data_IF_821386115242
#
_entry.id   IF_821386115242
#
_cell.length_a   1.000
_cell.length_b   1.000
_cell.length_c   1.000
_cell.angle_alpha   90.00
_cell.angle_beta   90.00
_cell.angle_gamma   90.00
#
_symmetry.space_group_name_H-M   'P 1'
#
loop_
_entity.id
_entity.type
_entity.pdbx_description
1 polymer ?
#
# COMPACT_ATOMS: atom_id res chain seq x y z
N UNK A 1 -3.27 29.11 -17.23
CA UNK A 1 -2.62 27.93 -17.57
C UNK A 1 -1.72 27.59 -16.94
N UNK A 2 -1.75 26.97 -15.61
CA UNK A 2 -0.38 26.85 -14.38
C UNK A 2 -0.13 25.94 -15.07
N UNK A 3 1.89 25.76 -15.50
CA UNK A 3 2.79 24.60 -16.07
C UNK A 3 3.06 23.74 -14.23
N UNK A 4 2.44 22.87 -13.97
CA UNK A 4 3.22 21.81 -12.98
C UNK A 4 4.54 21.19 -13.36
N UNK A 5 5.43 21.44 -12.67
CA UNK A 5 6.81 20.51 -12.36
C UNK A 5 6.72 19.13 -12.22
N UNK A 6 7.32 18.00 -12.31
CA UNK A 6 8.06 16.81 -11.31
C UNK A 6 9.03 16.28 -11.99
N UNK A 7 9.84 15.62 -11.19
CA UNK A 7 10.45 14.46 -11.35
C UNK A 7 10.15 13.30 -12.12
N UNK A 8 10.36 13.25 -12.80
CA UNK A 8 10.58 11.46 -13.76
C UNK A 8 10.85 10.58 -13.06
N UNK A 9 10.25 9.33 -12.22
CA UNK A 9 10.81 8.93 -11.87
C UNK A 9 10.25 7.11 -12.71
N UNK A 10 11.31 5.87 -12.74
CA UNK A 10 11.18 4.88 -13.37
C UNK A 10 11.13 3.69 -12.51
N UNK A 11 9.78 2.81 -12.25
CA UNK A 11 9.83 1.67 -10.97
C UNK A 11 9.27 0.22 -11.54
N UNK A 12 10.11 -0.59 -11.35
CA UNK A 12 10.05 -1.67 -11.73
C UNK A 12 9.77 -3.13 -11.09
N UNK A 13 9.59 -2.61 -10.00
CA UNK A 13 9.33 -3.41 -8.64
C UNK A 13 8.52 -2.73 -7.82
N UNK A 14 7.77 -3.19 -6.79
CA UNK A 14 7.23 -2.75 -5.23
C UNK A 14 8.30 -1.90 -4.42
N UNK A 15 9.61 -2.70 -4.56
CA UNK A 15 10.89 -2.02 -3.39
C UNK A 15 11.11 -0.91 -4.26
N UNK A 16 10.98 -0.69 -5.34
CA UNK A 16 11.56 0.73 -6.09
C UNK A 16 10.25 1.48 -5.67
N UNK A 17 9.24 1.24 -5.91
CA UNK A 17 8.18 2.23 -5.76
C UNK A 17 7.98 2.72 -4.05
N UNK A 18 7.72 1.90 -3.50
CA UNK A 18 8.35 1.88 -1.56
C UNK A 18 9.24 2.91 -1.19
N UNK A 19 10.43 2.95 -1.67
CA UNK A 19 11.51 3.50 -1.78
C UNK A 19 11.73 5.18 -2.14
N UNK A 20 10.73 5.00 -3.32
CA UNK A 20 11.09 6.38 -4.13
C UNK A 20 9.79 7.41 -3.83
N UNK A 21 8.50 6.86 -3.30
CA UNK A 21 7.41 7.61 -2.80
C UNK A 21 7.35 7.50 -1.30
N UNK A 22 8.28 6.78 -0.55
CA UNK A 22 8.43 6.33 0.71
C UNK A 22 7.23 5.91 1.81
N UNK A 23 6.69 4.65 0.28
CA UNK A 23 5.72 4.26 0.83
C UNK A 23 5.79 3.12 2.02
N UNK A 24 4.49 2.96 2.90
CA UNK A 24 5.26 1.98 3.96
C UNK A 24 4.40 0.53 3.27
N UNK A 25 4.48 -0.42 4.14
CA UNK A 25 3.44 -1.35 3.90
C UNK A 25 1.96 -1.37 4.48
N UNK A 26 1.79 -0.34 5.54
CA UNK A 26 0.58 -0.46 6.13
C UNK A 26 -0.27 0.42 5.19
N UNK A 27 0.41 1.97 4.89
CA UNK A 27 0.09 2.73 3.61
C UNK A 27 -0.70 1.65 2.78
N UNK A 28 0.14 0.68 1.98
CA UNK A 28 -0.62 -0.21 1.00
C UNK A 28 -1.33 -1.08 1.35
N UNK A 29 -1.04 -1.46 2.20
CA UNK A 29 -2.29 -2.11 2.98
C UNK A 29 -3.72 -1.57 3.52
N UNK A 30 -3.71 -0.38 3.66
CA UNK A 30 -4.92 0.73 3.62
C UNK A 30 -5.61 1.27 2.22
N UNK A 31 -4.23 1.49 1.44
CA UNK A 31 -4.84 1.68 0.13
C UNK A 31 -5.46 0.39 -0.51
N UNK A 32 -5.56 -0.60 -0.12
CA UNK A 32 -6.66 -1.85 -0.65
C UNK A 32 -7.78 -2.04 -1.15
N UNK A 33 -8.33 -2.63 -1.85
CA UNK A 33 -10.08 -2.39 -1.95
C UNK A 33 -10.55 -3.33 -0.91
N UNK A 34 -11.70 -2.97 -0.48
CA UNK A 34 -12.46 -3.30 0.73
C UNK A 34 -12.27 -5.00 0.62
N UNK A 35 -12.65 -5.71 -0.27
CA UNK A 35 -12.24 -7.38 -0.10
C UNK A 35 -11.01 -7.67 0.15
N UNK A 36 -9.96 -6.97 -0.39
CA UNK A 36 -8.30 -7.47 0.08
C UNK A 36 -8.32 -6.98 1.54
N UNK A 37 -9.38 -5.70 2.00
CA UNK A 37 -8.75 -5.18 3.67
C UNK A 37 -9.39 -6.64 4.32
N UNK A 38 -10.37 -7.25 4.04
CA UNK A 38 -11.61 -7.98 4.29
C UNK A 38 -10.78 -9.57 4.59
N UNK A 39 -9.88 -9.69 3.59
CA UNK A 39 -9.28 -11.11 3.67
C UNK A 39 -8.05 -10.62 4.54
N UNK A 40 -7.14 -9.91 4.63
CA UNK A 40 -6.01 -9.41 5.66
C UNK A 40 -6.68 -9.68 6.82
N UNK A 41 -8.04 -8.80 7.17
CA UNK A 41 -8.43 -8.56 8.41
C UNK A 41 -8.95 -10.37 9.23
N UNK A 42 -9.46 -10.99 8.17
CA UNK A 42 -9.69 -12.41 8.66
C UNK A 42 -8.54 -13.47 8.71
N UNK A 43 -7.40 -13.34 7.78
CA UNK A 43 -6.52 -13.68 8.48
C UNK A 43 -5.48 -13.65 9.43
N UNK A 44 -5.76 -12.23 9.64
CA UNK A 44 -4.92 -11.72 11.16
C UNK A 44 -5.78 -12.42 12.25
N UNK A 45 -7.16 -12.35 12.93
CA UNK A 45 -8.43 -12.69 13.27
C UNK A 45 -8.15 -14.40 13.38
N UNK A 46 -7.97 -15.25 12.33
CA UNK A 46 -7.63 -16.40 12.70
C UNK A 46 -6.38 -17.13 13.16
N UNK A 47 -5.65 -15.85 13.23
CA UNK A 47 -4.34 -16.19 13.97
C UNK A 47 -3.83 -15.53 15.45
N UNK A 48 -4.88 -15.01 15.20
CA UNK A 48 -5.30 -14.06 16.93
C UNK A 48 -6.11 -15.06 18.11
N UNK A 49 -6.88 -15.76 16.89
CA UNK A 49 -7.92 -16.84 18.28
C UNK A 49 -6.90 -18.03 18.40
N UNK A 50 -5.94 -18.54 17.21
CA UNK A 50 -4.40 -19.67 17.54
C UNK A 50 -4.19 -18.90 18.49
N UNK A 51 -3.62 -18.09 18.75
CA UNK A 51 -2.49 -17.79 19.58
C UNK A 51 -3.06 -17.39 21.11
N UNK A 52 -4.66 -17.22 20.97
CA UNK A 52 -5.17 -16.95 22.29
C UNK A 52 -5.28 -18.41 22.79
N UNK A 53 -5.48 -19.26 22.29
CA UNK A 53 -5.65 -20.62 22.80
C UNK A 53 -4.36 -21.11 23.30
N UNK A 54 -2.91 -20.77 22.68
CA UNK A 54 -1.80 -21.40 22.91
C UNK A 54 -1.47 -20.12 24.14
N UNK A 55 -1.44 -19.49 24.66
CA UNK A 55 -1.43 -18.43 25.62
C UNK A 55 -1.27 -16.98 25.43
N UNK A 56 -0.70 -16.67 24.24
CA UNK A 56 -0.43 -15.21 24.15
C UNK A 56 -1.91 -14.29 23.74
N UNK A 57 -2.24 -13.53 24.58
CA UNK A 57 -3.47 -12.15 24.20
C UNK A 57 -3.28 -11.59 23.10
N UNK A 58 -3.48 -12.11 22.07
CA UNK A 58 -3.52 -11.21 20.80
C UNK A 58 -4.89 -10.74 20.41
N UNK A 59 -5.05 -9.28 20.24
CA UNK A 59 -6.81 -9.30 20.18
C UNK A 59 -7.51 -9.13 18.77
N UNK A 60 -8.38 -9.19 18.88
CA UNK A 60 -8.74 -9.49 17.43
C UNK A 60 -9.30 -7.91 16.99
N UNK A 61 -8.75 -7.81 15.34
CA UNK A 61 -8.88 -6.48 15.12
C UNK A 61 -10.59 -6.36 13.89
N UNK A 62 -11.11 -5.08 14.07
CA UNK A 62 -12.30 -4.54 13.84
C UNK A 62 -11.88 -4.21 12.16
N UNK A 63 -11.31 -3.40 12.20
CA UNK A 63 -10.61 -2.32 10.90
C UNK A 63 -8.80 -3.19 10.54
N UNK A 64 -8.93 -2.78 9.29
CA UNK A 64 -7.33 -2.77 9.28
C UNK A 64 -6.74 -1.63 9.83
N UNK A 65 -6.72 -0.49 10.00
CA UNK A 65 -6.66 0.11 10.90
C UNK A 65 -6.28 -0.24 12.54
N UNK A 66 -6.86 -0.79 12.97
CA UNK A 66 -6.39 -1.37 14.33
C UNK A 66 -5.56 -2.74 14.34
N UNK A 67 -4.66 -3.08 13.08
CA UNK A 67 -3.95 -3.97 13.02
C UNK A 67 -2.75 -3.56 13.61
N UNK A 68 -2.06 -4.50 14.59
CA UNK A 68 -0.21 -4.03 14.68
C UNK A 68 0.98 -4.45 13.48
N UNK A 69 1.39 -3.39 13.77
CA UNK A 69 2.56 -3.21 12.45
C UNK A 69 3.38 -4.13 11.83
N UNK A 70 3.39 -5.21 12.94
CA UNK A 70 4.05 -6.61 12.49
C UNK A 70 2.98 -7.38 11.31
N UNK A 71 1.71 -6.95 11.91
CA UNK A 71 1.16 -7.33 11.15
C UNK A 71 1.22 -7.41 9.27
N UNK A 72 1.35 -5.89 8.98
CA UNK A 72 1.33 -5.54 7.47
C UNK A 72 2.67 -6.05 7.01
N UNK A 73 4.08 -5.92 7.48
CA UNK A 73 5.16 -7.20 7.48
C UNK A 73 4.57 -8.60 6.49
N UNK A 74 4.17 -8.90 7.50
CA UNK A 74 3.81 -10.80 7.74
C UNK A 74 2.99 -11.07 6.10
N UNK A 75 1.60 -10.02 5.91
CA UNK A 75 0.70 -10.44 5.40
C UNK A 75 0.56 -8.87 4.54
N UNK A 76 1.48 -8.53 4.18
CA UNK A 76 1.32 -8.04 2.60
C UNK A 76 1.67 -8.69 1.42
N UNK A 77 2.32 -9.61 1.66
CA UNK A 77 2.59 -10.49 0.79
C UNK A 77 1.50 -11.67 0.45
N UNK A 78 0.60 -11.92 1.12
CA UNK A 78 -0.64 -12.34 0.55
C UNK A 78 -1.55 -11.74 0.18
N UNK A 79 -1.69 -10.57 0.04
CA UNK A 79 -2.42 -9.97 -1.04
C UNK A 79 -1.95 -9.95 -2.43
N UNK A 80 -2.65 -10.97 -3.23
CA UNK A 80 -2.64 -11.20 -4.52
C UNK A 80 -2.89 -10.00 -5.12
N UNK A 81 -2.31 -8.92 -5.30
CA UNK A 81 -2.58 -7.70 -6.11
C UNK A 81 -1.21 -7.49 -6.88
N UNK A 82 -1.06 -7.86 -7.71
CA UNK A 82 -0.47 -7.52 -8.95
C UNK A 82 0.23 -5.89 -9.10
N UNK A 83 1.36 -5.43 -8.92
CA UNK A 83 2.48 -4.61 -8.85
C UNK A 83 1.76 -3.22 -9.56
N UNK A 84 1.05 -3.30 -10.39
CA UNK A 84 0.16 -2.43 -11.42
C UNK A 84 -0.46 -1.95 -10.64
N UNK A 85 -1.95 -2.75 -10.16
CA UNK A 85 -2.64 -2.31 -9.11
C UNK A 85 -2.49 -1.80 -7.43
N UNK A 86 -1.56 -2.59 -7.04
CA UNK A 86 -0.62 -1.79 -5.94
C UNK A 86 -0.45 -0.51 -5.98
N UNK A 87 0.38 0.08 -7.40
CA UNK A 87 0.66 1.18 -7.68
C UNK A 87 -0.33 1.90 -7.31
N UNK A 88 -1.39 1.90 -8.28
CA UNK A 88 -2.60 2.69 -9.11
C UNK A 88 -3.08 3.02 -7.17
N UNK A 89 -3.67 2.10 -6.51
CA UNK A 89 -4.38 2.02 -5.27
C UNK A 89 -3.80 3.10 -4.55
N UNK A 90 -2.54 2.98 -4.26
CA UNK A 90 -1.72 3.89 -3.17
C UNK A 90 -1.55 5.06 -3.57
N UNK A 91 -1.33 5.39 -4.76
CA UNK A 91 -1.34 6.76 -5.40
C UNK A 91 -2.42 7.09 -5.79
N UNK A 92 -3.70 6.26 -5.57
CA UNK A 92 -5.53 7.14 -5.95
C UNK A 92 -6.09 7.35 -4.62
N UNK A 93 -5.15 6.80 -3.39
CA UNK A 93 -5.18 6.96 -2.01
C UNK A 93 -4.88 8.27 -1.79
N UNK A 94 -3.62 8.54 -2.17
CA UNK A 94 -2.90 10.40 -1.76
C UNK A 94 -3.86 11.43 -2.16
N UNK A 95 -3.48 12.45 -1.53
CA UNK A 95 -3.97 13.61 -1.59
C UNK A 95 -2.99 14.45 -2.79
N UNK A 96 -1.79 13.90 -3.18
CA UNK A 96 -0.69 14.33 -4.18
C UNK A 96 -0.88 14.02 -5.66
N UNK A 97 -0.79 15.01 -6.64
CA UNK A 97 -0.95 14.86 -7.69
C UNK A 97 -0.04 13.89 -8.36
N UNK A 98 -0.44 12.85 -9.00
CA UNK A 98 0.50 12.17 -10.00
C UNK A 98 0.48 11.81 -11.38
N UNK A 99 1.56 12.19 -12.07
CA UNK A 99 1.10 11.09 -13.67
C UNK A 99 1.58 9.65 -13.27
N UNK A 100 0.72 8.34 -13.81
CA UNK A 100 1.18 7.61 -13.77
C UNK A 100 1.17 6.86 -15.42
N UNK A 101 2.33 6.62 -15.86
CA UNK A 101 1.78 5.76 -17.30
C UNK A 101 2.78 4.05 -17.00
N UNK A 102 2.07 3.30 -17.52
CA UNK A 102 2.30 1.79 -17.59
C UNK A 102 2.49 0.85 -18.87
N UNK A 103 3.89 0.57 -19.17
CA UNK A 103 4.16 -0.20 -20.45
C UNK A 103 4.55 -1.66 -20.02
N UNK A 104 3.84 -2.45 -19.07
CA UNK A 104 3.32 -3.54 -19.12
C UNK A 104 4.62 -3.96 -17.55
N UNK A 105 5.80 -3.60 -17.57
CA UNK A 105 6.90 -4.21 -16.82
C UNK A 105 7.20 -3.09 -15.91
N UNK A 106 7.46 -1.93 -16.63
CA UNK A 106 7.77 -0.35 -16.13
C UNK A 106 6.58 0.90 -16.07
N UNK A 107 7.24 1.03 -14.57
CA UNK A 107 5.77 2.18 -14.29
C UNK A 107 6.45 3.31 -14.14
N UNK A 108 6.50 4.50 -15.36
CA UNK A 108 6.74 5.66 -14.97
C UNK A 108 5.94 6.47 -14.15
N UNK A 109 6.44 7.15 -13.14
CA UNK A 109 5.47 7.99 -12.33
C UNK A 109 6.27 9.69 -11.85
N UNK A 110 5.77 10.36 -12.15
CA UNK A 110 5.92 12.01 -12.43
C UNK A 110 4.53 12.32 -10.84
N UNK A 111 5.62 12.83 -9.63
CA UNK A 111 4.44 13.63 -8.24
C UNK A 111 4.63 15.21 -8.97
N UNK A 112 3.30 15.52 -9.11
CA UNK A 112 3.34 17.09 -9.36
C UNK A 112 3.52 18.16 -8.32
N UNK A 113 4.25 19.09 -8.16
CA UNK A 113 4.01 20.24 -6.99
C UNK A 113 4.04 21.15 -8.26
N UNK A 114 2.81 22.37 -7.25
CA UNK A 114 2.87 23.59 -7.25
C UNK A 114 4.16 24.55 -7.91
N UNK A 115 4.46 25.48 -9.01
CA UNK A 115 5.54 25.83 -9.29
C UNK A 115 5.64 26.77 -7.61
N UNK A 116 6.48 26.92 -6.60
CA UNK A 116 6.99 27.92 -6.35
C UNK A 116 7.42 29.19 -6.65
N UNK A 117 6.31 30.37 -6.43
CA UNK A 117 6.84 31.88 -7.09
C UNK A 117 7.79 31.91 -6.33
#
# INVERSE_FOLDING_TARGET
MTIRKGEKKLVESVDQFQNYLNVSEEEICKSLPDDKQETLLEEYNQLAKNLKHEAEETPEADTVDDLPDWAFEEWYQLVEIGTNNLIINVLESRDEEYIHLYDGIIHTIVELHPMEE
#
